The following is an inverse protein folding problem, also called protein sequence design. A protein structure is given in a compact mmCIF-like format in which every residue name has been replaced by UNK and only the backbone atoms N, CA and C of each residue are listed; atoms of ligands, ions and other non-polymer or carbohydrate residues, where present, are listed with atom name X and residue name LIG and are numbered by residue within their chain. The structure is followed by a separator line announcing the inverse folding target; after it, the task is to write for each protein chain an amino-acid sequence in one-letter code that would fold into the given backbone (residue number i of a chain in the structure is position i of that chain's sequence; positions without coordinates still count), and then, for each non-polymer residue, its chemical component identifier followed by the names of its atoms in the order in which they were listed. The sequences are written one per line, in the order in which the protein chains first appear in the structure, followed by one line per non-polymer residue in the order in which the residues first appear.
data_IF_940200894052
#
_entry.id   IF_940200894052
#
_cell.length_a   1.000
_cell.length_b   1.000
_cell.length_c   1.000
_cell.angle_alpha   90.00
_cell.angle_beta   90.00
_cell.angle_gamma   90.00
#
_symmetry.space_group_name_H-M   'P 1'
#
loop_
_entity.id
_entity.type
_entity.pdbx_description
1 polymer ?
#
# COMPACT_ATOMS: atom_id res chain seq x y z
N UNK A 1 -5.68 14.34 15.00
CA UNK A 1 -4.65 14.93 14.67
C UNK A 1 -3.57 14.24 15.27
N UNK A 2 -2.57 13.24 13.99
CA UNK A 2 -1.64 12.62 14.60
C UNK A 2 -0.14 13.49 14.55
N UNK A 3 0.49 13.38 15.23
CA UNK A 3 2.29 14.36 15.02
C UNK A 3 3.02 14.14 14.23
N UNK A 4 3.21 12.18 14.49
CA UNK A 4 3.88 12.11 13.08
C UNK A 4 3.61 10.61 12.44
N UNK A 5 4.00 10.80 10.81
CA UNK A 5 3.55 9.66 10.25
C UNK A 5 4.76 8.89 9.48
N UNK A 6 5.11 7.81 10.02
CA UNK A 6 6.68 6.84 10.03
C UNK A 6 6.05 6.35 8.16
N UNK A 7 6.72 6.99 6.80
CA UNK A 7 6.43 6.01 5.87
C UNK A 7 7.69 5.54 5.49
N UNK A 8 6.95 4.02 5.42
CA UNK A 8 8.36 3.16 5.01
C UNK A 8 7.68 2.74 3.59
N UNK A 9 8.61 3.31 2.75
CA UNK A 9 8.23 3.07 1.08
C UNK A 9 7.59 4.25 0.32
N UNK A 10 8.36 5.18 -0.02
CA UNK A 10 7.94 6.29 -0.63
C UNK A 10 7.60 6.95 -1.82
N UNK A 11 7.11 5.65 -2.94
CA UNK A 11 6.44 5.47 -3.92
C UNK A 11 4.94 5.42 -4.01
N UNK A 12 4.59 5.65 -5.24
CA UNK A 12 3.43 6.25 -5.30
C UNK A 12 1.79 6.12 -4.32
N UNK A 13 2.02 4.31 -3.59
CA UNK A 13 1.04 4.49 -2.71
C UNK A 13 1.07 5.36 -1.32
N UNK A 14 2.41 4.96 -0.99
CA UNK A 14 2.84 5.42 0.41
C UNK A 14 2.58 7.00 0.13
N UNK A 15 3.17 7.61 -1.02
CA UNK A 15 3.57 8.94 -1.31
C UNK A 15 1.93 9.44 -0.94
N UNK A 16 1.08 9.07 -1.97
CA UNK A 16 -0.18 9.34 -2.20
C UNK A 16 -0.95 9.32 -0.83
N UNK A 17 -0.95 8.71 -0.24
CA UNK A 17 -0.72 8.25 1.42
C UNK A 17 -0.80 9.74 2.30
N UNK A 18 0.80 9.70 2.56
CA UNK A 18 1.55 10.95 3.15
C UNK A 18 0.57 12.27 2.28
N UNK A 19 0.05 12.80 1.18
CA UNK A 19 0.28 13.67 0.52
C UNK A 19 -1.46 13.87 1.13
N UNK A 20 -2.01 13.09 0.85
CA UNK A 20 -3.64 12.76 1.43
C UNK A 20 -3.95 13.50 3.23
N UNK A 21 -2.94 12.78 3.87
CA UNK A 21 -2.67 13.27 4.97
C UNK A 21 -2.64 14.49 5.05
N UNK A 22 -1.28 15.15 4.17
CA UNK A 22 -0.91 16.58 4.91
C UNK A 22 -2.47 17.51 4.31
N UNK A 23 -2.94 17.20 3.03
CA UNK A 23 -4.04 17.89 2.69
C UNK A 23 -5.16 17.85 3.23
N UNK A 24 -5.35 16.97 3.99
CA UNK A 24 -6.25 16.93 4.83
C UNK A 24 -6.07 17.35 6.45
N UNK A 25 -5.18 17.98 6.66
CA UNK A 25 -4.94 18.26 8.16
C UNK A 25 -4.42 17.33 9.06
N UNK A 26 -4.18 15.97 8.96
CA UNK A 26 -4.52 15.04 9.90
C UNK A 26 -3.04 14.83 10.69
N UNK A 27 -1.71 15.31 9.82
CA UNK A 27 -0.23 14.65 10.51
C UNK A 27 0.15 15.92 10.36
N UNK A 28 0.92 16.43 11.25
CA UNK A 28 1.66 17.56 10.98
C UNK A 28 3.54 17.05 11.06
N UNK A 29 3.81 15.94 10.74
CA UNK A 29 5.12 15.72 9.91
C UNK A 29 5.16 14.45 9.63
N UNK A 30 5.71 14.28 8.40
CA UNK A 30 6.17 12.61 7.93
C UNK A 30 7.70 12.21 7.74
N UNK A 31 7.95 11.02 8.20
CA UNK A 31 9.54 11.02 8.13
C UNK A 31 9.50 9.66 7.22
N UNK A 32 10.34 9.85 6.32
CA UNK A 32 9.95 8.89 4.66
C UNK A 32 10.99 7.55 5.33
N UNK A 33 11.34 6.51 4.56
CA UNK A 33 12.31 5.73 4.36
C UNK A 33 11.79 5.27 3.44
N UNK A 34 12.90 4.71 2.18
CA UNK A 34 12.94 3.78 0.98
C UNK A 34 14.25 3.10 0.66
N UNK A 35 14.05 2.18 0.53
CA UNK A 35 15.00 0.94 0.37
C UNK A 35 16.23 2.04 -0.38
N UNK A 36 15.85 2.80 -1.62
CA UNK A 36 16.50 3.48 -2.58
C UNK A 36 16.32 5.01 -2.14
N UNK A 37 17.69 5.42 -1.86
CA UNK A 37 17.92 6.79 -0.96
C UNK A 37 17.43 7.87 -1.94
N UNK A 38 17.65 7.91 -3.44
CA UNK A 38 17.27 8.46 -4.60
C UNK A 38 15.45 8.85 -4.51
N UNK A 39 15.07 7.49 -4.20
CA UNK A 39 13.79 7.75 -3.72
C UNK A 39 13.34 8.46 -2.65
N UNK A 40 13.91 8.24 -1.97
CA UNK A 40 13.25 9.48 -0.60
C UNK A 40 14.02 10.81 -0.17
N UNK A 41 15.00 10.79 -1.25
CA UNK A 41 15.42 12.17 -1.51
C UNK A 41 14.24 13.36 -2.75
N UNK A 42 13.77 12.44 -3.61
CA UNK A 42 12.98 12.66 -4.59
C UNK A 42 11.34 13.07 -3.66
N UNK A 43 11.04 12.04 -2.84
CA UNK A 43 9.50 12.17 -2.07
C UNK A 43 9.88 13.80 -1.16
N UNK A 44 11.34 14.23 -0.59
CA UNK A 44 11.00 15.34 0.24
C UNK A 44 11.46 16.32 -0.58
N UNK A 45 12.11 16.42 -1.87
CA UNK A 45 11.99 17.58 -3.16
C UNK A 45 10.28 17.76 -3.47
N UNK A 46 9.74 17.02 -3.67
CA UNK A 46 8.56 16.90 -4.07
C UNK A 46 7.59 17.07 -2.75
N UNK A 47 7.71 17.44 -1.37
CA UNK A 47 7.34 18.14 -0.78
C UNK A 47 6.14 16.76 0.21
N UNK A 48 6.61 15.51 -0.15
CA UNK A 48 5.63 14.30 -0.05
C UNK A 48 6.07 13.61 1.65
N UNK A 49 7.51 14.17 2.15
CA UNK A 49 7.81 13.90 3.42
C UNK A 49 8.63 15.23 3.69
N UNK A 50 8.51 15.61 4.92
CA UNK A 50 9.45 16.56 5.58
C UNK A 50 10.76 16.20 5.80
N UNK A 51 10.89 14.63 6.21
CA UNK A 51 12.73 14.21 7.11
C UNK A 51 12.96 12.79 6.16
N UNK A 52 14.03 12.98 5.61
CA UNK A 52 14.56 11.64 4.72
C UNK A 52 15.07 10.57 6.17
N UNK A 53 14.55 9.42 6.24
CA UNK A 53 15.33 8.92 7.42
C UNK A 53 16.51 7.59 6.52
N UNK A 54 17.07 7.39 7.12
CA UNK A 54 18.70 6.12 6.87
C UNK A 54 17.62 4.78 6.85
N UNK A 55 16.58 4.65 7.87
CA UNK A 55 16.38 3.35 7.95
C UNK A 55 14.96 3.39 8.31
N UNK A 56 13.92 2.26 8.10
CA UNK A 56 12.60 2.09 8.60
C UNK A 56 12.54 2.05 9.88
N UNK A 57 13.69 1.71 10.96
CA UNK A 57 13.53 1.86 12.24
C UNK A 57 13.18 3.36 12.74
N UNK A 58 14.29 4.46 12.15
CA UNK A 58 14.45 5.75 11.97
C UNK A 58 13.08 6.41 11.57
N UNK A 59 12.29 5.88 10.63
CA UNK A 59 11.03 6.45 10.20
C UNK A 59 10.17 6.29 11.31
N UNK A 60 10.23 5.47 11.95
CA UNK A 60 8.91 4.27 12.54
C UNK A 60 9.40 5.01 14.01
N UNK A 61 10.54 5.54 14.49
CA UNK A 61 10.96 6.12 15.64
C UNK A 61 9.35 7.53 15.90
N UNK A 62 8.80 7.11 17.03
CA UNK A 62 8.28 8.52 17.62
C UNK A 62 7.05 8.72 16.47
N UNK A 63 6.64 8.22 15.71
CA UNK A 63 5.75 7.72 15.01
C UNK A 63 3.95 7.53 16.02
N UNK A 64 3.09 7.80 15.60
CA UNK A 64 2.08 7.88 16.59
C UNK A 64 0.99 7.12 15.02
N UNK A 65 1.32 6.85 13.68
CA UNK A 65 1.02 6.26 12.47
C UNK A 65 2.15 5.90 11.87
N UNK A 66 2.33 4.53 11.62
CA UNK A 66 3.45 3.96 10.54
C UNK A 66 2.75 3.33 9.52
N UNK A 67 3.24 3.40 8.11
CA UNK A 67 2.26 2.84 7.02
C UNK A 67 3.44 2.55 6.15
N UNK A 68 3.29 0.62 5.89
CA UNK A 68 4.09 0.41 4.83
C UNK A 68 3.22 0.17 3.31
N UNK A 69 4.12 0.98 2.81
CA UNK A 69 3.84 0.81 0.89
C UNK A 69 4.96 0.13 0.47
N UNK A 70 5.47 -0.95 0.90
CA UNK A 70 6.50 -2.13 0.82
C UNK A 70 5.93 -3.05 -0.35
N UNK A 71 6.63 -3.91 -1.10
CA UNK A 71 6.32 -5.25 -1.30
C UNK A 71 6.15 -6.00 -0.53
N UNK A 72 4.94 -7.08 -0.80
CA UNK A 72 4.34 -8.29 0.21
C UNK A 72 5.74 -8.87 0.99
N UNK A 73 6.19 -9.32 0.01
CA UNK A 73 7.75 -10.20 0.49
C UNK A 73 8.70 -9.36 1.57
N UNK A 74 8.65 -8.04 1.49
CA UNK A 74 9.66 -7.02 2.82
C UNK A 74 8.58 -7.06 3.78
N UNK A 75 7.23 -6.91 4.02
CA UNK A 75 6.69 -6.91 4.88
C UNK A 75 6.90 -7.51 6.69
N UNK A 76 7.56 -8.91 6.23
CA UNK A 76 7.84 -9.50 7.34
C UNK A 76 9.51 -8.62 8.17
N UNK A 77 10.16 -8.37 7.37
CA UNK A 77 11.45 -8.05 7.26
C UNK A 77 11.71 -6.65 8.19
N UNK A 78 10.42 -5.89 7.06
CA UNK A 78 10.52 -4.53 7.83
C UNK A 78 9.87 -4.25 9.07
N UNK A 79 8.56 -5.16 9.48
CA UNK A 79 7.96 -5.30 10.92
C UNK A 79 9.20 -6.11 11.53
N UNK A 80 9.67 -6.55 11.29
CA UNK A 80 10.60 -7.34 12.40
C UNK A 80 11.85 -6.07 13.05
N UNK A 81 12.31 -5.38 11.64
CA UNK A 81 13.27 -4.18 12.14
C UNK A 81 12.67 -2.85 13.15
N UNK A 82 11.48 -2.99 12.73
CA UNK A 82 10.48 -1.51 13.86
C UNK A 82 9.78 -2.05 15.05
N UNK A 83 9.26 -3.52 15.74
CA UNK A 83 8.89 -4.60 16.47
C UNK A 83 9.33 -3.34 17.84
N UNK A 84 10.42 -2.99 17.71
CA UNK A 84 10.58 -2.44 19.44
C UNK A 84 10.01 -1.29 20.18
N UNK A 85 9.78 -0.68 18.49
CA UNK A 85 9.10 0.69 18.45
C UNK A 85 7.91 0.82 19.10
N UNK A 86 6.80 -0.65 18.30
CA UNK A 86 5.70 -0.94 18.30
C UNK A 86 4.66 -0.68 20.00
N UNK A 87 4.25 0.18 20.02
CA UNK A 87 3.43 0.34 21.29
C UNK A 87 1.58 0.23 20.83
N UNK A 88 0.75 -0.34 22.01
CA UNK A 88 -0.62 -0.34 21.00
C UNK A 88 -1.46 1.04 21.23
N UNK A 89 -0.17 1.97 21.28
CA UNK A 89 -0.95 3.14 21.19
C UNK A 89 -1.07 3.63 19.13
N UNK A 90 0.67 3.07 18.72
CA UNK A 90 0.69 3.56 17.83
C UNK A 90 -0.33 2.48 16.35
N UNK A 91 -0.47 3.14 15.66
CA UNK A 91 -1.62 2.54 14.35
C UNK A 91 -0.36 2.19 13.25
N UNK A 92 -0.18 0.82 13.26
CA UNK A 92 0.14 0.32 11.46
C UNK A 92 -0.34 -0.29 10.66
N UNK A 93 -0.69 0.17 9.42
CA UNK A 93 -1.07 -0.07 8.45
C UNK A 93 -0.07 -0.57 7.65
N UNK A 94 -0.96 -1.33 6.41
CA UNK A 94 -0.11 -1.67 4.97
C UNK A 94 -1.09 -1.09 3.89
N UNK A 95 -0.17 -1.02 2.53
CA UNK A 95 -1.15 -0.90 1.32
C UNK A 95 -1.16 -1.81 0.60
N UNK A 96 -0.41 -3.54 0.64
CA UNK A 96 -0.56 -4.57 0.01
C UNK A 96 -1.56 -5.39 -0.52
N UNK A 97 -1.48 -6.15 -1.44
CA UNK A 97 -2.46 -6.22 -2.98
C UNK A 97 -2.89 -8.00 -2.26
N UNK A 98 -2.26 -9.13 -1.64
CA UNK A 98 -2.80 -9.52 -0.82
C UNK A 98 -2.70 -9.40 0.88
N UNK A 99 -3.40 -10.25 1.45
CA UNK A 99 -4.22 -9.89 2.84
C UNK A 99 -3.44 -11.43 3.65
N UNK A 100 -3.60 -12.69 3.16
CA UNK A 100 -3.42 -13.44 4.23
C UNK A 100 -1.68 -13.63 4.54
N UNK A 101 -1.11 -13.49 2.97
CA UNK A 101 0.63 -13.56 3.98
C UNK A 101 1.05 -12.56 4.37
N UNK A 102 0.33 -11.25 4.51
CA UNK A 102 0.92 -10.08 5.32
C UNK A 102 0.42 -9.84 6.52
N UNK A 103 -0.96 -10.59 6.95
CA UNK A 103 -1.11 -10.79 8.09
C UNK A 103 -0.42 -11.91 8.91
N UNK A 104 -0.13 -13.11 7.79
CA UNK A 104 0.53 -14.34 8.43
C UNK A 104 2.53 -13.63 8.69
N UNK A 105 3.08 -12.50 8.05
CA UNK A 105 4.18 -12.06 8.12
C UNK A 105 4.49 -11.12 9.31
N UNK A 106 3.24 -10.73 9.68
CA UNK A 106 2.98 -9.47 10.76
C UNK A 106 3.01 -10.37 12.20
N UNK A 107 2.11 -11.04 11.79
CA UNK A 107 1.90 -12.21 13.47
C UNK A 107 3.61 -12.45 13.45
N UNK A 108 4.18 -13.11 12.94
CA UNK A 108 5.57 -13.92 12.39
C UNK A 108 6.80 -12.64 13.21
N UNK A 109 5.97 -10.93 12.82
CA UNK A 109 7.34 -10.35 13.29
C UNK A 109 7.08 -9.65 14.61
N UNK A 110 5.46 -9.21 14.78
CA UNK A 110 4.92 -8.15 15.96
C UNK A 110 4.91 -9.41 17.17
N UNK A 111 4.52 -9.98 16.76
CA UNK A 111 4.19 -11.54 18.14
C UNK A 111 3.02 -10.98 18.96
N UNK A 112 3.11 -10.42 20.25
CA UNK A 112 2.50 -9.52 20.93
C UNK A 112 1.65 -8.76 20.72
N UNK A 113 2.64 -7.77 20.28
CA UNK A 113 2.03 -6.70 19.61
C UNK A 113 1.49 -6.71 18.12
N UNK A 114 1.15 -7.91 17.60
CA UNK A 114 0.40 -7.82 16.07
C UNK A 114 -1.31 -6.62 16.17
N UNK A 115 -1.62 -6.41 17.82
CA UNK A 115 -3.32 -5.60 18.12
C UNK A 115 -2.72 -4.72 17.37
N UNK A 116 -1.86 -4.03 17.21
CA UNK A 116 -1.56 -2.19 16.98
C UNK A 116 -1.35 -2.47 14.95
N UNK A 117 -1.31 -3.71 14.53
CA UNK A 117 -1.44 -3.97 13.40
C UNK A 117 -2.67 -3.82 12.45
N UNK A 118 -2.93 -3.15 11.93
CA UNK A 118 -4.65 -3.31 10.77
C UNK A 118 -4.21 -3.06 9.43
N UNK A 119 -4.61 -4.43 8.23
CA UNK A 119 -3.88 -5.06 7.35
C UNK A 119 -5.17 -4.35 6.70
N UNK A 120 -4.65 -3.55 5.66
CA UNK A 120 -5.58 -2.57 4.52
C UNK A 120 -4.85 -3.14 3.09
N UNK A 121 -6.20 -2.55 1.81
CA UNK A 121 -5.59 -2.72 0.86
C UNK A 121 -6.80 -1.69 0.06
N UNK A 122 -6.06 -0.42 -0.11
CA UNK A 122 -6.59 0.46 -1.13
C UNK A 122 -7.02 -0.02 -2.53
N UNK A 123 -8.22 0.05 -3.45
CA UNK A 123 -8.61 -0.31 -4.48
C UNK A 123 -8.49 0.65 -5.57
N UNK A 124 -7.10 0.47 -5.76
CA UNK A 124 -6.58 1.92 -6.28
C UNK A 124 -5.34 1.78 -6.64
N UNK A 125 -4.67 2.20 -7.69
CA UNK A 125 -3.53 2.08 -8.05
C UNK A 125 -3.38 2.90 -9.97
N UNK A 126 -2.46 3.11 -10.12
CA UNK A 126 -1.86 3.27 -11.72
C UNK A 126 -1.11 2.56 -12.35
N UNK A 127 -1.21 2.65 -13.74
CA UNK A 127 -0.13 1.93 -14.72
C UNK A 127 1.13 2.69 -14.28
N UNK A 128 2.00 3.41 -13.51
CA UNK A 128 3.22 3.91 -13.14
C UNK A 128 3.36 4.14 -11.65
N UNK A 129 4.61 3.82 -12.03
CA UNK A 129 5.39 3.77 -10.66
C UNK A 129 6.44 5.08 -10.36
N UNK A 130 6.08 4.90 -9.20
CA UNK A 130 7.43 6.41 -8.71
C UNK A 130 6.42 7.54 -7.59
N UNK A 131 7.45 8.22 -7.00
CA UNK A 131 7.24 9.28 -5.97
C UNK A 131 6.39 10.60 -7.23
N UNK A 132 7.06 10.48 -8.24
CA UNK A 132 6.68 11.49 -9.27
C UNK A 132 5.12 11.30 -9.81
N UNK A 133 4.56 10.38 -9.37
CA UNK A 133 3.23 10.36 -9.26
C UNK A 133 1.95 10.22 -8.29
N UNK A 134 2.64 10.38 -6.90
CA UNK A 134 1.79 10.41 -6.15
C UNK A 134 1.16 11.71 -5.88
N UNK A 135 0.00 11.03 -6.25
CA UNK A 135 -1.65 12.44 -5.59
C UNK A 135 -2.49 12.50 -4.33
N UNK A 136 -2.98 13.45 -3.96
CA UNK A 136 -3.13 13.66 -2.64
C UNK A 136 -4.59 13.60 -2.64
N UNK A 137 -5.26 13.08 -4.09
CA UNK A 137 -6.70 12.21 -3.79
C UNK A 137 -7.00 10.89 -4.20
N UNK A 138 -5.99 10.67 -4.64
CA UNK A 138 -5.64 8.99 -5.41
C UNK A 138 -6.40 8.15 -4.59
N UNK A 139 -6.87 8.14 -3.31
CA UNK A 139 -7.63 7.56 -2.27
C UNK A 139 -8.72 7.88 -2.65
N UNK A 140 -9.65 9.36 -2.62
CA UNK A 140 -10.95 9.67 -2.74
C UNK A 140 -11.41 9.25 -3.99
N UNK A 141 -12.83 8.21 -3.07
CA UNK A 141 -14.05 8.32 -3.42
C UNK A 141 -13.63 6.21 -3.79
N UNK A 142 -12.32 6.11 -3.17
CA UNK A 142 -12.05 4.58 -3.78
C UNK A 142 -12.37 3.79 -3.11
N UNK A 143 -12.42 2.37 -2.81
CA UNK A 143 -12.43 1.15 -1.97
C UNK A 143 -11.71 1.30 -1.09
N UNK A 144 -11.38 1.33 -0.05
CA UNK A 144 -10.35 0.45 1.32
C UNK A 144 -10.71 -0.48 1.78
N UNK A 145 -10.09 -1.82 1.62
CA UNK A 145 -10.57 -2.95 2.67
C UNK A 145 -9.91 -3.46 3.41
N UNK A 146 -10.13 -3.33 4.75
CA UNK A 146 -9.44 -3.62 6.12
C UNK A 146 -10.03 -5.20 6.44
N UNK A 147 -8.69 -5.72 6.95
CA UNK A 147 -8.65 -7.28 6.92
C UNK A 147 -8.51 -7.62 8.41
N UNK A 148 -8.84 -6.86 9.71
CA UNK A 148 -8.91 -7.35 10.87
C UNK A 148 -8.87 -8.71 11.53
N UNK A 149 -8.37 -8.85 12.08
CA UNK A 149 -8.60 -10.47 12.70
C UNK A 149 -8.76 -10.20 14.32
N UNK A 150 -9.21 -11.18 14.84
CA UNK A 150 -9.76 -11.60 16.38
C UNK A 150 -8.30 -10.64 17.09
N UNK A 151 -7.01 -10.80 16.95
CA UNK A 151 -6.05 -10.35 17.62
C UNK A 151 -5.96 -8.75 17.31
N UNK A 152 -6.83 -8.42 15.83
CA UNK A 152 -6.26 -6.71 16.08
C UNK A 152 -7.30 -5.90 17.17
N UNK A 153 -6.31 -4.85 17.76
CA UNK A 153 -7.16 -3.71 18.90
C UNK A 153 -8.27 -3.64 18.14
N UNK A 154 -8.93 -3.34 18.85
CA UNK A 154 -10.57 -2.72 18.10
C UNK A 154 -10.62 -1.22 18.41
N UNK A 155 -9.58 -0.60 19.04
CA UNK A 155 -9.24 0.85 19.03
C UNK A 155 -8.32 1.41 17.52
N UNK A 156 -7.35 0.61 17.65
CA UNK A 156 -6.84 0.58 16.29
C UNK A 156 -7.58 0.16 15.10
N UNK A 157 -8.60 -0.69 14.66
CA UNK A 157 -9.64 -0.69 13.80
C UNK A 157 -10.51 0.69 13.81
N UNK A 158 -10.97 1.01 14.71
CA UNK A 158 -11.70 2.06 14.53
C UNK A 158 -10.97 3.42 13.79
N UNK A 159 -9.63 3.60 14.52
CA UNK A 159 -8.57 4.71 14.03
C UNK A 159 -8.65 4.07 12.54
N UNK A 160 -8.03 2.95 12.06
CA UNK A 160 -8.15 2.50 10.48
C UNK A 160 -9.39 3.26 9.71
N UNK A 161 -10.27 2.71 10.08
CA UNK A 161 -11.79 3.20 9.49
C UNK A 161 -11.98 5.03 9.50
N UNK A 162 -12.00 5.47 10.54
CA UNK A 162 -11.77 6.72 10.53
C UNK A 162 -11.00 8.01 9.65
N UNK A 163 -9.70 7.05 9.64
CA UNK A 163 -8.64 7.79 9.12
C UNK A 163 -9.01 7.31 7.67
N UNK A 164 -8.77 6.18 6.81
CA UNK A 164 -9.44 6.20 5.47
C UNK A 164 -10.61 6.88 5.53
N UNK A 165 -12.20 6.94 5.99
CA UNK A 165 -13.04 7.99 5.68
C UNK A 165 -12.63 8.93 5.73
N UNK A 166 -11.96 9.68 6.45
CA UNK A 166 -11.71 11.22 6.33
C UNK A 166 -10.78 11.45 4.86
N UNK A 167 -9.64 10.54 4.67
CA UNK A 167 -9.15 10.33 3.64
C UNK A 167 -10.28 10.40 2.26
N UNK A 168 -11.62 10.43 2.54
CA UNK A 168 -12.56 10.17 1.58
C UNK A 168 -12.47 9.24 0.95
N UNK A 169 -12.07 7.97 1.50
CA UNK A 169 -12.63 6.20 0.92
C UNK A 169 -13.70 6.14 1.66
N UNK A 170 -13.79 4.71 0.51
CA UNK A 170 -15.09 3.75 1.14
C UNK A 170 -14.53 2.58 1.88
N UNK A 171 -14.78 2.49 3.33
CA UNK A 171 -14.26 1.39 3.93
C UNK A 171 -15.08 0.70 3.79
N UNK A 172 -14.39 -0.84 3.56
CA UNK A 172 -15.33 -2.15 4.23
C UNK A 172 -14.12 -2.98 5.00
N UNK A 173 -14.89 -4.29 5.72
CA UNK A 173 -14.45 -5.12 6.33
C UNK A 173 -14.57 -6.52 5.97
N UNK A 174 -13.27 -7.23 5.88
CA UNK A 174 -13.61 -8.76 5.86
C UNK A 174 -12.64 -9.25 6.11
N UNK A 175 -12.64 -11.21 6.37
CA UNK A 175 -11.56 -11.55 6.72
C UNK A 175 -10.13 -11.99 5.65
N UNK A 176 -9.01 -12.29 6.03
CA UNK A 176 -7.76 -11.85 4.55
C UNK A 176 -8.22 -12.79 3.95
N UNK A 177 -9.06 -14.17 4.18
CA UNK A 177 -9.14 -15.41 3.36
C UNK A 177 -10.02 -15.05 2.38
N UNK A 178 -10.86 -14.38 2.79
CA UNK A 178 -12.17 -14.12 2.27
C UNK A 178 -11.74 -13.03 0.92
N UNK A 179 -10.54 -12.23 1.68
CA UNK A 179 -9.85 -10.86 0.52
C UNK A 179 -9.60 -11.38 -0.51
N UNK A 180 -8.44 -12.46 -0.69
CA UNK A 180 -7.43 -13.16 -1.17
C UNK A 180 -8.46 -13.96 -2.33
N UNK A 181 -9.44 -14.17 -1.62
CA UNK A 181 -9.96 -15.70 -2.68
C UNK A 181 -10.97 -14.24 -3.53
N UNK A 182 -11.42 -13.10 -3.56
CA UNK A 182 -12.33 -12.06 -4.06
C UNK A 182 -11.20 -11.92 -4.48
N UNK A 183 -10.09 -11.63 -4.67
CA UNK A 183 -9.09 -10.74 -5.23
C UNK A 183 -8.68 -11.50 -6.40
N UNK A 184 -8.29 -12.33 -6.08
CA UNK A 184 -8.08 -13.90 -6.69
C UNK A 184 -8.73 -13.88 -8.04
N UNK A 185 -10.37 -14.07 -7.78
CA UNK A 185 -10.99 -14.39 -9.07
C UNK A 185 -11.32 -12.66 -9.81
N UNK A 186 -11.35 -11.41 -9.26
CA UNK A 186 -11.79 -10.74 -9.64
C UNK A 186 -10.72 -9.72 -10.40
N UNK A 187 -9.54 -9.72 -9.76
CA UNK A 187 -8.03 -9.24 -9.65
C UNK A 187 -6.72 -9.91 -10.77
N UNK A 188 -6.28 -10.89 -10.11
CA UNK A 188 -5.20 -11.27 -10.29
C UNK A 188 -5.75 -12.19 -11.52
N UNK A 189 -6.51 -12.92 -11.59
CA UNK A 189 -6.78 -13.97 -12.65
C UNK A 189 -6.72 -12.81 -13.93
N UNK A 190 -7.84 -12.25 -14.35
CA UNK A 190 -7.81 -11.20 -15.15
C UNK A 190 -6.44 -10.92 -15.79
N UNK A 191 -5.76 -9.90 -14.86
CA UNK A 191 -4.26 -9.59 -14.77
C UNK A 191 -3.32 -10.72 -15.93
N UNK A 192 -3.29 -11.99 -14.83
CA UNK A 192 -2.84 -13.32 -15.36
C UNK A 192 -2.94 -13.56 -16.80
N UNK A 193 -4.05 -13.45 -17.38
CA UNK A 193 -5.18 -14.17 -18.59
C UNK A 193 -4.80 -12.53 -19.62
N UNK A 194 -4.40 -11.37 -19.03
CA UNK A 194 -4.14 -10.37 -20.05
C UNK A 194 -2.46 -10.92 -20.45
N UNK A 195 -1.71 -10.80 -19.07
CA UNK A 195 -0.13 -10.90 -19.67
C UNK A 195 0.03 -11.89 -20.45
N UNK A 196 -0.40 -13.64 -20.27
CA UNK A 196 -0.59 -15.04 -20.88
C UNK A 196 -0.48 -14.53 -22.45
N UNK A 197 -1.55 -13.65 -22.81
CA UNK A 197 -2.35 -13.46 -24.11
C UNK A 197 -1.62 -12.39 -24.89
N UNK A 198 -0.87 -11.46 -23.88
CA UNK A 198 0.07 -11.14 -24.55
C UNK A 198 1.64 -11.27 -24.68
N UNK A 199 1.81 -11.94 -24.09
CA UNK A 199 2.98 -13.07 -24.13
C UNK A 199 3.18 -13.70 -25.09
N UNK A 200 1.99 -14.38 -25.53
CA UNK A 200 1.46 -15.25 -26.56
C UNK A 200 1.57 -15.06 -27.90
N UNK A 201 1.14 -13.88 -28.36
CA UNK A 201 1.29 -12.48 -29.43
C UNK A 201 2.72 -11.98 -29.73
N UNK A 202 3.20 -11.61 -28.71
CA UNK A 202 4.55 -10.99 -28.87
C UNK A 202 5.41 -12.11 -28.98
N UNK A 203 5.40 -13.36 -28.46
CA UNK A 203 6.28 -14.46 -29.06
C UNK A 203 5.99 -15.08 -30.42
N UNK A 204 5.48 -14.49 -31.05
CA UNK A 204 5.17 -14.94 -32.94
C UNK A 204 6.03 -13.91 -33.53
N UNK A 205 6.56 -14.76 -35.03
CA UNK A 205 7.21 -14.26 -35.72
C UNK A 205 5.79 -12.92 -37.01
N UNK A 206 4.32 -12.88 -36.85
CA UNK A 206 3.85 -11.83 -36.90
C UNK A 206 3.58 -10.67 -35.77
N UNK A 207 4.23 -10.51 -34.75
CA UNK A 207 3.46 -10.40 -33.40
C UNK A 207 2.87 -8.51 -33.64
N UNK A 208 3.87 -8.09 -34.96
CA UNK A 208 3.57 -6.96 -35.13
C UNK A 208 2.55 -6.35 -36.12
N UNK A 209 2.17 -7.61 -36.67
CA UNK A 209 1.40 -7.24 -37.78
C UNK A 209 -0.05 -7.84 -37.18
N UNK A 210 -0.05 -8.72 -35.94
CA UNK A 210 -1.48 -9.18 -35.28
C UNK A 210 -1.60 -7.77 -33.81
N UNK A 211 -0.86 -7.49 -33.64
CA UNK A 211 -0.99 -6.04 -32.96
C UNK A 211 -1.86 -4.92 -33.46
N UNK A 212 -1.15 -4.50 -35.08
CA UNK A 212 -1.57 -3.66 -35.90
C UNK A 212 -3.36 -3.96 -35.67
N UNK A 213 -3.98 -5.26 -35.87
CA UNK A 213 -5.17 -5.64 -36.19
C UNK A 213 -6.09 -5.71 -34.69
N UNK A 214 -4.98 -5.34 -33.76
CA UNK A 214 -5.56 -5.50 -31.80
C UNK A 214 -7.28 -4.29 -32.52
N UNK A 215 -8.25 -4.85 -31.92
CA UNK A 215 -9.24 -4.03 -31.86
C UNK A 215 -9.48 -3.46 -30.21
N UNK A 216 -10.45 -2.67 -30.22
CA UNK A 216 -10.71 -1.92 -29.04
C UNK A 216 -10.45 -2.78 -27.75
N UNK A 217 -11.57 -3.96 -27.96
CA UNK A 217 -11.87 -4.87 -26.88
C UNK A 217 -10.47 -5.86 -26.39
N UNK A 218 -9.55 -5.97 -27.43
CA UNK A 218 -8.32 -6.44 -27.21
C UNK A 218 -6.95 -5.62 -26.28
N UNK A 219 -7.60 -4.13 -26.57
CA UNK A 219 -6.45 -2.53 -25.75
C UNK A 219 -6.99 -2.94 -24.20
N UNK A 220 -8.14 -2.90 -24.41
CA UNK A 220 -8.72 -2.58 -23.20
C UNK A 220 -8.53 -3.75 -22.13
N UNK A 221 -8.77 -4.76 -22.59
CA UNK A 221 -8.80 -5.88 -21.65
C UNK A 221 -7.11 -6.14 -21.59
N UNK A 222 -5.99 -6.18 -22.63
CA UNK A 222 -4.62 -6.18 -22.31
C UNK A 222 -3.75 -4.81 -21.96
N UNK A 223 -4.47 -3.99 -21.32
CA UNK A 223 -4.04 -2.52 -21.20
C UNK A 223 -3.12 -2.54 -19.98
N UNK A 224 -3.25 -3.57 -19.32
CA UNK A 224 -2.33 -3.82 -17.82
C UNK A 224 -1.23 -4.68 -18.26
N UNK A 225 -1.39 -5.16 -18.99
CA UNK A 225 0.37 -6.13 -19.71
C UNK A 225 0.84 -5.26 -20.54
#
# INVERSE_FOLDING_TARGET
MFEQLGLIGCGLMGGSFALAMKKAGLVQRVVGYSKSPSTTERARQLGVIDVEAPSALLAAAGADIVLLAVPVAATEATLKAIKHLVTPQMLIMDVGSTKADVVQAAQRALRDQFGSFVPAHPITGREVSGVEHAEADLYRGRQVILTPTERTLTAQLRRAEGLWTQLGSRVSSMSPESHDASFAAVSHLPHMLAFAMLSSIIGQPQADDLLALAGPGFRDFTRIA
#
